data_IF_340579819441
#
_entry.id   IF_340579819441
#
_cell.length_a   1.000
_cell.length_b   1.000
_cell.length_c   1.000
_cell.angle_alpha   90.00
_cell.angle_beta   90.00
_cell.angle_gamma   90.00
#
_symmetry.space_group_name_H-M   'P 1'
#
loop_
_entity.id
_entity.type
_entity.pdbx_description
1 polymer ?
#
# COMPACT_ATOMS: atom_id res chain seq x y z
N UNK A 1 53.90 44.22 -38.78
CA UNK A 1 53.07 43.16 -39.31
C UNK A 1 53.00 41.74 -38.17
N UNK A 2 51.60 41.77 -38.26
CA UNK A 2 50.50 40.80 -37.55
C UNK A 2 50.57 39.93 -36.91
N UNK A 3 50.76 39.36 -35.37
CA UNK A 3 50.20 38.92 -34.65
C UNK A 3 48.72 37.96 -34.75
N UNK A 4 48.87 36.56 -34.90
CA UNK A 4 47.83 35.83 -35.33
C UNK A 4 47.90 35.35 -33.93
N UNK A 5 46.47 35.43 -33.25
CA UNK A 5 46.11 34.92 -32.28
C UNK A 5 45.12 33.58 -32.17
N UNK A 6 45.85 32.37 -31.98
CA UNK A 6 44.87 31.08 -31.86
C UNK A 6 44.10 31.30 -31.08
N UNK A 7 42.06 31.36 -31.08
CA UNK A 7 41.63 31.33 -29.63
C UNK A 7 41.31 29.83 -30.00
N UNK A 8 41.57 29.21 -28.87
CA UNK A 8 41.45 27.94 -28.62
C UNK A 8 40.21 27.51 -28.11
N UNK A 9 38.76 27.86 -28.18
CA UNK A 9 37.58 27.32 -27.69
C UNK A 9 37.47 26.39 -27.07
N UNK A 10 37.84 25.70 -25.95
CA UNK A 10 37.36 24.54 -25.25
C UNK A 10 35.58 24.20 -24.93
N UNK A 11 35.71 23.56 -25.64
CA UNK A 11 34.04 22.43 -25.34
C UNK A 11 34.01 21.97 -23.88
N UNK A 12 33.59 22.97 -23.26
CA UNK A 12 33.11 22.07 -22.14
C UNK A 12 31.72 21.81 -22.32
N UNK A 13 31.85 20.13 -22.08
CA UNK A 13 31.22 19.29 -21.87
C UNK A 13 30.49 19.26 -20.71
N UNK A 14 29.39 19.94 -20.63
CA UNK A 14 28.73 19.98 -19.68
C UNK A 14 27.81 18.57 -19.47
N UNK A 15 28.33 17.64 -18.80
CA UNK A 15 27.88 16.73 -18.32
C UNK A 15 26.57 16.32 -17.24
N UNK A 16 25.95 17.83 -17.62
CA UNK A 16 24.86 17.59 -16.50
C UNK A 16 23.92 16.33 -16.78
N UNK A 17 23.83 15.94 -15.60
CA UNK A 17 23.04 14.74 -15.14
C UNK A 17 22.16 15.14 -15.57
N UNK A 18 21.80 14.96 -16.83
CA UNK A 18 19.69 14.61 -17.15
C UNK A 18 19.42 13.69 -15.88
N UNK A 19 19.15 14.25 -14.66
CA UNK A 19 17.71 13.72 -13.99
C UNK A 19 16.66 13.63 -14.72
N UNK A 20 16.15 12.73 -15.89
CA UNK A 20 15.34 11.82 -16.51
C UNK A 20 14.15 11.94 -15.24
N UNK A 21 13.23 12.46 -15.73
CA UNK A 21 11.57 13.34 -14.93
C UNK A 21 11.38 11.72 -14.23
N UNK A 22 11.78 11.59 -13.24
CA UNK A 22 11.52 10.01 -12.81
C UNK A 22 10.12 10.29 -12.02
N UNK A 23 8.95 9.23 -12.44
CA UNK A 23 7.87 9.71 -11.22
C UNK A 23 8.13 8.59 -10.33
N UNK A 24 8.68 7.62 -10.29
CA UNK A 24 8.38 6.10 -9.63
C UNK A 24 9.97 6.98 -8.75
N UNK A 25 9.77 6.60 -7.58
CA UNK A 25 11.02 7.07 -5.99
C UNK A 25 11.48 5.77 -6.09
N UNK A 26 13.22 5.66 -5.81
CA UNK A 26 13.79 4.75 -5.85
C UNK A 26 13.09 3.88 -4.67
N UNK A 27 13.56 2.27 -4.70
CA UNK A 27 13.21 1.01 -3.79
C UNK A 27 11.66 1.50 -4.09
N UNK A 28 10.69 1.83 -4.72
CA UNK A 28 9.61 2.00 -4.56
C UNK A 28 8.80 0.68 -4.96
N UNK A 29 8.20 -0.05 -3.72
CA UNK A 29 7.34 -1.12 -4.20
C UNK A 29 5.92 -1.22 -3.64
N UNK A 30 4.90 -1.70 -4.52
CA UNK A 30 2.95 -1.66 -4.29
C UNK A 30 2.88 -3.08 -3.97
N UNK A 31 1.72 -3.27 -3.03
CA UNK A 31 1.63 -4.71 -2.85
C UNK A 31 -0.07 -4.44 -3.18
N UNK A 32 -0.68 -5.05 -4.27
CA UNK A 32 -2.08 -4.93 -4.32
C UNK A 32 -2.75 -5.87 -4.18
N UNK A 33 -3.68 -6.34 -3.06
CA UNK A 33 -4.80 -7.06 -2.78
C UNK A 33 -6.03 -8.10 -4.10
N UNK A 34 -5.47 -9.14 -4.34
CA UNK A 34 -6.19 -9.71 -5.40
C UNK A 34 -7.22 -10.02 -4.75
N UNK A 35 -8.69 -9.64 -5.25
CA UNK A 35 -10.29 -10.13 -4.46
C UNK A 35 -10.66 -10.97 -5.60
N UNK A 36 -11.76 -11.90 -5.11
CA UNK A 36 -11.35 -12.68 -4.29
C UNK A 36 -10.73 -13.35 -3.78
N UNK A 37 -9.80 -14.09 -3.97
CA UNK A 37 -8.87 -14.89 -3.79
C UNK A 37 -8.13 -14.89 -2.86
N UNK A 38 -7.64 -13.43 -2.29
CA UNK A 38 -7.78 -13.04 -1.19
C UNK A 38 -5.90 -12.87 -0.99
N UNK A 39 -4.99 -13.08 -2.11
CA UNK A 39 -4.16 -13.47 -2.88
C UNK A 39 -3.28 -11.50 -2.87
N UNK A 40 -2.39 -11.73 -3.15
CA UNK A 40 -1.74 -10.29 -3.19
C UNK A 40 -0.64 -10.58 -4.86
N UNK A 41 -0.52 -9.38 -5.30
CA UNK A 41 0.62 -9.15 -6.35
C UNK A 41 1.37 -8.13 -5.62
N UNK A 42 2.47 -7.76 -6.04
CA UNK A 42 3.60 -6.89 -5.90
C UNK A 42 3.82 -6.25 -7.44
N UNK A 43 4.68 -5.05 -7.00
CA UNK A 43 5.46 -4.54 -7.94
C UNK A 43 6.76 -4.08 -7.42
N UNK A 44 7.65 -3.76 -7.93
CA UNK A 44 8.77 -3.41 -7.28
C UNK A 44 9.77 -2.82 -8.56
N UNK A 45 10.10 -1.18 -8.04
CA UNK A 45 10.81 -0.66 -8.96
C UNK A 45 12.43 -0.96 -9.17
N UNK A 46 12.92 -1.67 -10.00
CA UNK A 46 14.21 -2.02 -9.85
C UNK A 46 15.33 -1.46 -11.09
N UNK A 47 15.15 -0.58 -11.34
CA UNK A 47 16.24 0.70 -12.18
C UNK A 47 15.15 1.27 -13.49
N UNK A 48 16.31 2.22 -13.96
CA UNK A 48 15.87 2.95 -15.71
C UNK A 48 16.51 2.35 -16.33
N UNK A 49 16.30 2.13 -17.50
CA UNK A 49 16.53 1.67 -18.59
C UNK A 49 16.41 2.39 -20.23
N UNK A 50 16.19 2.29 -21.47
CA UNK A 50 15.92 2.86 -22.89
C UNK A 50 14.45 1.87 -22.93
N UNK A 51 13.70 2.27 -24.20
CA UNK A 51 12.73 1.44 -24.72
C UNK A 51 12.51 2.23 -25.97
N UNK A 52 12.20 2.19 -26.73
CA UNK A 52 12.45 2.52 -28.42
C UNK A 52 12.98 4.24 -28.32
N UNK A 53 14.05 4.36 -27.96
CA UNK A 53 14.62 5.89 -27.54
C UNK A 53 13.69 6.97 -26.14
N UNK A 54 13.12 6.23 -25.51
CA UNK A 54 12.73 6.69 -24.59
C UNK A 54 13.16 6.30 -23.29
N UNK A 55 13.35 7.67 -22.15
CA UNK A 55 14.00 6.58 -20.85
C UNK A 55 12.70 6.29 -20.18
N UNK A 56 12.70 4.99 -19.67
CA UNK A 56 12.27 4.32 -19.27
C UNK A 56 12.51 3.67 -17.88
N UNK A 57 11.63 3.65 -16.89
CA UNK A 57 11.44 2.90 -15.77
C UNK A 57 10.86 1.96 -15.73
N UNK A 58 11.87 0.32 -15.05
CA UNK A 58 11.60 -0.70 -15.02
C UNK A 58 10.96 -1.26 -13.58
N UNK A 59 9.90 -2.06 -13.87
CA UNK A 59 8.96 -2.52 -12.54
C UNK A 59 8.76 -3.88 -13.07
N UNK A 60 9.45 -4.84 -11.55
CA UNK A 60 8.82 -6.56 -11.55
C UNK A 60 7.53 -6.20 -11.03
N UNK A 61 6.66 -7.33 -11.43
CA UNK A 61 5.39 -7.46 -10.99
C UNK A 61 5.55 -9.15 -10.81
N UNK A 62 5.08 -9.45 -9.30
CA UNK A 62 4.65 -10.76 -9.06
C UNK A 62 3.26 -10.89 -8.48
N UNK A 63 2.71 -12.43 -9.26
CA UNK A 63 3.02 -12.98 -10.60
C UNK A 63 2.97 -11.95 -12.46
N UNK A 64 2.69 -10.63 -12.28
CA UNK A 64 2.19 -10.23 -13.38
C UNK A 64 3.56 -9.58 -14.57
N UNK A 65 4.82 -10.03 -14.37
CA UNK A 65 6.08 -9.92 -14.89
C UNK A 65 6.44 -8.90 -14.91
N UNK A 66 6.43 -8.20 -16.06
CA UNK A 66 7.51 -7.10 -16.34
C UNK A 66 6.66 -5.70 -17.21
N UNK A 67 6.39 -4.32 -16.34
CA UNK A 67 6.28 -3.33 -16.55
C UNK A 67 7.54 -2.41 -17.37
N UNK A 68 7.07 -1.30 -18.06
CA UNK A 68 7.95 -0.46 -18.94
C UNK A 68 7.50 0.85 -18.65
N UNK A 69 7.26 1.92 -17.89
CA UNK A 69 6.95 3.48 -17.97
C UNK A 69 7.72 4.96 -17.79
N UNK A 70 7.16 5.55 -18.73
CA UNK A 70 8.16 6.87 -18.59
C UNK A 70 7.47 8.09 -18.84
N UNK A 71 7.62 9.17 -17.85
CA UNK A 71 7.34 10.25 -18.19
C UNK A 71 7.58 11.32 -18.67
N UNK A 72 6.75 11.78 -19.19
CA UNK A 72 7.12 13.23 -20.36
C UNK A 72 5.77 13.95 -20.10
N UNK A 73 6.22 15.39 -20.40
CA UNK A 73 5.45 16.79 -20.38
C UNK A 73 4.03 16.24 -19.46
N UNK A 74 4.35 15.92 -18.11
CA UNK A 74 3.10 15.31 -16.85
C UNK A 74 2.84 14.52 -17.21
N UNK A 75 2.76 13.83 -18.47
CA UNK A 75 1.95 12.93 -18.85
C UNK A 75 2.99 10.63 -18.13
N UNK A 76 2.55 9.97 -17.80
CA UNK A 76 3.03 9.49 -17.39
C UNK A 76 2.49 7.85 -18.60
N UNK A 77 3.39 7.70 -19.14
CA UNK A 77 3.43 6.41 -20.14
C UNK A 77 3.59 4.81 -19.73
N UNK A 78 2.94 4.26 -20.60
CA UNK A 78 3.44 2.51 -20.45
C UNK A 78 3.64 2.08 -21.61
N UNK A 79 4.87 1.18 -21.73
CA UNK A 79 4.68 0.47 -22.87
C UNK A 79 4.47 -1.32 -23.02
N UNK A 80 3.06 -1.44 -23.61
CA UNK A 80 3.07 -2.68 -23.63
C UNK A 80 2.26 -2.93 -25.52
N UNK A 81 2.05 -4.12 -25.44
CA UNK A 81 1.76 -5.02 -26.34
C UNK A 81 -0.08 -4.31 -26.54
N UNK A 82 -0.43 -3.32 -28.03
CA UNK A 82 -1.31 -2.72 -28.46
C UNK A 82 -2.02 -3.62 -29.63
N UNK A 83 -2.55 -4.79 -29.95
CA UNK A 83 -3.21 -5.50 -30.47
C UNK A 83 -1.91 -6.21 -31.85
N UNK A 84 -0.78 -6.71 -30.64
CA UNK A 84 0.60 -7.35 -31.94
C UNK A 84 1.81 -6.54 -32.12
N UNK A 85 1.09 -4.81 -31.30
CA UNK A 85 2.35 -4.32 -32.04
C UNK A 85 2.54 -3.16 -30.09
N UNK A 86 4.02 -3.56 -30.00
CA UNK A 86 4.04 -2.55 -28.80
C UNK A 86 4.65 -1.20 -28.81
N UNK A 87 4.23 -0.32 -28.60
CA UNK A 87 4.01 0.85 -28.24
C UNK A 87 4.11 1.57 -27.01
N UNK A 88 4.13 3.07 -26.82
CA UNK A 88 3.91 3.83 -25.57
C UNK A 88 2.59 4.40 -25.35
N UNK A 89 1.51 4.03 -24.94
CA UNK A 89 0.60 4.62 -24.26
C UNK A 89 -0.02 4.66 -23.24
N UNK A 90 -0.66 5.58 -22.84
CA UNK A 90 -1.03 6.78 -21.61
C UNK A 90 -1.47 6.07 -20.31
N UNK A 91 -0.89 6.15 -19.59
CA UNK A 91 -0.99 5.35 -18.37
C UNK A 91 -1.60 6.65 -17.20
N UNK A 92 -1.07 7.87 -16.94
CA UNK A 92 -1.77 9.08 -16.02
C UNK A 92 -1.18 10.25 -16.84
N UNK A 93 -2.28 10.88 -16.12
CA UNK A 93 -2.23 12.46 -16.97
C UNK A 93 -1.65 13.38 -15.39
N UNK A 94 -0.62 13.70 -15.37
CA UNK A 94 -0.30 14.35 -13.77
C UNK A 94 -0.54 16.00 -14.14
N UNK A 95 -1.06 15.92 -15.26
CA UNK A 95 -1.72 17.66 -15.49
C UNK A 95 -3.02 17.95 -15.74
N UNK A 96 -3.94 16.66 -15.56
CA UNK A 96 -5.14 16.55 -15.89
C UNK A 96 -5.90 17.17 -14.75
N UNK A 97 -7.17 18.02 -15.22
CA UNK A 97 -8.31 18.82 -14.52
C UNK A 97 -9.29 17.92 -14.33
N UNK A 98 -10.36 18.54 -13.37
CA UNK A 98 -11.96 17.87 -13.36
C UNK A 98 -12.38 18.08 -14.80
N UNK A 99 -12.77 16.88 -15.00
CA UNK A 99 -13.65 16.79 -16.25
C UNK A 99 -12.90 15.85 -17.81
N UNK A 100 -11.19 16.33 -17.68
CA UNK A 100 -10.76 15.37 -18.43
C UNK A 100 -10.58 13.61 -18.24
N UNK A 101 -10.78 13.40 -19.80
CA UNK A 101 -10.91 11.94 -19.86
C UNK A 101 -9.75 11.19 -20.73
N UNK A 102 -9.28 10.02 -20.91
CA UNK A 102 -8.45 9.16 -21.92
C UNK A 102 -9.46 7.70 -21.43
N UNK A 103 -8.90 7.20 -22.83
CA UNK A 103 -9.10 5.65 -22.32
C UNK A 103 -7.87 4.82 -21.59
N UNK A 104 -7.83 4.00 -20.69
CA UNK A 104 -7.00 2.77 -20.37
C UNK A 104 -6.05 2.03 -20.91
N UNK A 105 -4.93 1.75 -21.44
CA UNK A 105 -4.74 1.21 -22.37
C UNK A 105 -5.42 -0.04 -22.59
N UNK A 106 -5.34 -0.46 -23.97
CA UNK A 106 -6.25 -1.67 -24.55
C UNK A 106 -7.76 -1.42 -24.07
N UNK A 107 -8.30 -0.17 -23.86
CA UNK A 107 -9.56 -0.05 -24.11
C UNK A 107 -10.51 0.12 -25.08
N UNK A 108 -10.05 0.74 -26.05
CA UNK A 108 -10.69 1.18 -27.30
C UNK A 108 -10.94 -0.20 -28.17
N UNK A 109 -9.82 -1.41 -28.24
CA UNK A 109 -10.17 -2.57 -29.02
C UNK A 109 -11.34 -3.21 -28.21
N UNK A 110 -11.78 -3.28 -27.12
CA UNK A 110 -12.40 -4.32 -26.34
C UNK A 110 -14.17 -3.47 -26.11
N UNK A 111 -13.97 -2.14 -25.83
CA UNK A 111 -14.71 -1.67 -25.02
C UNK A 111 -15.50 -0.31 -25.95
N UNK A 112 -16.72 -0.39 -26.58
CA UNK A 112 -17.47 0.72 -26.96
C UNK A 112 -17.26 1.96 -26.53
N UNK A 113 -16.93 3.11 -27.14
CA UNK A 113 -16.85 4.64 -26.68
C UNK A 113 -18.51 4.67 -26.51
N UNK A 114 -18.77 5.82 -24.93
CA UNK A 114 -17.29 5.99 -24.15
C UNK A 114 -17.45 4.82 -22.98
N UNK A 115 -17.99 3.82 -22.95
CA UNK A 115 -18.03 3.24 -21.75
C UNK A 115 -16.38 2.41 -21.40
N UNK A 116 -16.11 2.98 -20.09
CA UNK A 116 -14.67 2.43 -19.59
C UNK A 116 -14.06 3.44 -19.42
N UNK A 117 -13.91 4.60 -20.53
CA UNK A 117 -12.92 5.69 -20.25
C UNK A 117 -12.52 6.12 -18.73
N UNK A 118 -11.83 6.30 -18.48
CA UNK A 118 -11.32 7.51 -17.16
C UNK A 118 -11.74 8.66 -17.28
N UNK A 119 -12.32 9.27 -16.25
CA UNK A 119 -12.50 10.65 -16.12
C UNK A 119 -12.03 11.09 -14.71
N UNK A 120 -11.30 12.39 -14.60
CA UNK A 120 -11.13 13.23 -13.52
C UNK A 120 -12.29 13.53 -12.79
N UNK A 121 -12.94 13.10 -11.96
CA UNK A 121 -13.67 13.81 -11.24
C UNK A 121 -13.00 15.14 -10.10
N UNK A 122 -11.97 15.03 -9.37
CA UNK A 122 -11.50 16.04 -8.76
C UNK A 122 -10.38 16.21 -8.56
N UNK A 123 -9.21 17.21 -8.27
CA UNK A 123 -7.74 17.41 -7.72
C UNK A 123 -7.59 17.58 -6.26
N UNK A 124 -6.67 16.75 -5.57
CA UNK A 124 -6.72 17.40 -3.87
C UNK A 124 -5.37 16.85 -3.88
N UNK A 125 -4.61 17.60 -2.62
CA UNK A 125 -3.52 17.05 -1.78
C UNK A 125 -3.31 16.15 -1.09
N UNK A 126 -3.08 14.77 -0.95
CA UNK A 126 -2.84 13.91 0.44
C UNK A 126 -1.82 13.80 0.69
N UNK A 127 -1.81 13.98 1.87
CA UNK A 127 -0.22 13.88 3.03
C UNK A 127 0.04 12.54 3.50
N UNK A 128 0.80 11.86 3.05
CA UNK A 128 1.35 10.35 3.28
C UNK A 128 2.71 10.34 4.24
N UNK A 129 2.32 10.29 5.50
CA UNK A 129 3.57 10.62 6.25
C UNK A 129 3.96 12.15 6.34
N UNK A 130 5.06 12.48 5.95
CA UNK A 130 5.18 13.88 5.75
C UNK A 130 5.27 14.38 4.23
N UNK A 131 4.90 13.61 3.16
CA UNK A 131 4.84 14.08 1.69
C UNK A 131 3.40 14.45 1.15
N UNK A 132 3.45 15.79 1.01
CA UNK A 132 2.22 16.08 0.09
C UNK A 132 2.61 15.36 -1.41
N UNK A 133 1.54 14.70 -1.49
CA UNK A 133 1.30 14.25 -3.05
C UNK A 133 -0.05 14.71 -3.90
N UNK A 134 0.22 14.89 -4.87
CA UNK A 134 -1.03 15.69 -5.58
C UNK A 134 -1.71 14.29 -6.06
N UNK A 135 -3.26 14.25 -6.07
CA UNK A 135 -3.93 13.40 -6.16
C UNK A 135 -5.34 13.20 -7.00
N UNK A 136 -5.40 12.30 -8.05
CA UNK A 136 -6.54 12.26 -8.90
C UNK A 136 -7.39 11.62 -8.29
N UNK A 137 -8.68 11.71 -8.36
CA UNK A 137 -9.92 11.12 -7.75
C UNK A 137 -10.38 10.67 -9.16
N UNK A 138 -10.59 9.54 -9.50
CA UNK A 138 -10.70 9.01 -10.94
C UNK A 138 -12.13 8.10 -11.04
N UNK A 139 -13.11 8.64 -11.50
CA UNK A 139 -14.28 7.31 -12.02
C UNK A 139 -14.04 6.48 -13.47
N UNK A 140 -14.51 5.86 -13.73
CA UNK A 140 -15.24 5.23 -15.06
C UNK A 140 -16.28 6.07 -15.30
N UNK A 141 -16.04 5.92 -17.05
CA UNK A 141 -17.30 6.18 -17.95
C UNK A 141 -18.36 5.05 -18.05
N UNK A 142 -19.97 5.13 -17.74
CA UNK A 142 -20.80 4.11 -18.03
C UNK A 142 -21.41 4.24 -19.96
N UNK A 143 -22.06 3.61 -20.28
CA UNK A 143 -22.06 3.49 -21.26
C UNK A 143 -22.96 4.63 -22.64
N UNK A 144 -23.21 5.47 -21.37
CA UNK A 144 -24.11 7.22 -21.25
C UNK A 144 -23.20 7.86 -21.09
N UNK A 145 -21.93 7.89 -21.17
CA UNK A 145 -21.04 8.78 -20.73
C UNK A 145 -20.68 9.32 -20.00
N UNK A 146 -21.38 9.67 -18.60
CA UNK A 146 -21.69 9.62 -17.58
C UNK A 146 -20.54 8.73 -16.25
N UNK A 147 -20.36 9.19 -15.36
CA UNK A 147 -19.41 8.79 -14.15
C UNK A 147 -20.35 7.37 -13.45
N UNK A 148 -19.95 6.29 -13.86
CA UNK A 148 -20.39 4.57 -13.69
C UNK A 148 -20.49 4.77 -11.49
N UNK A 149 -21.56 4.64 -11.45
CA UNK A 149 -22.02 4.50 -9.83
C UNK A 149 -21.42 3.86 -9.27
N UNK A 150 -19.83 3.05 -9.50
CA UNK A 150 -19.09 2.35 -8.89
C UNK A 150 -18.28 3.15 -7.92
N UNK A 151 -17.48 2.58 -7.21
CA UNK A 151 -16.90 3.62 -6.12
C UNK A 151 -15.15 3.95 -7.35
N UNK A 152 -15.25 5.20 -7.10
CA UNK A 152 -14.10 5.72 -7.65
C UNK A 152 -12.89 5.44 -7.45
N UNK A 153 -11.55 6.05 -7.47
CA UNK A 153 -10.52 5.23 -7.16
C UNK A 153 -9.41 6.68 -7.25
N UNK A 154 -7.93 6.59 -6.58
CA UNK A 154 -7.56 8.41 -6.21
C UNK A 154 -5.84 7.19 -7.26
N UNK A 155 -5.45 8.20 -8.09
CA UNK A 155 -4.25 8.50 -8.48
C UNK A 155 -3.57 9.03 -7.73
N UNK A 156 -2.35 8.67 -6.92
CA UNK A 156 -1.68 9.80 -6.71
C UNK A 156 -0.57 10.09 -7.54
N UNK A 157 0.36 11.05 -7.52
CA UNK A 157 1.63 11.36 -8.21
C UNK A 157 2.75 10.41 -7.29
N UNK A 158 3.45 10.26 -7.80
CA UNK A 158 4.73 9.11 -7.13
C UNK A 158 3.73 7.77 -6.94
N UNK A 159 2.85 7.48 -6.29
CA UNK A 159 2.56 6.11 -6.11
C UNK A 159 1.55 5.48 -7.22
N UNK A 160 0.97 6.58 -7.78
CA UNK A 160 -0.03 5.91 -8.69
C UNK A 160 -1.36 5.34 -8.24
N UNK A 161 -1.99 4.75 -8.84
CA UNK A 161 -3.27 4.09 -8.74
C UNK A 161 -3.73 3.58 -7.58
N UNK A 162 -4.77 3.65 -6.85
CA UNK A 162 -4.81 2.86 -5.77
C UNK A 162 -5.83 1.00 -5.93
N UNK A 163 -6.22 0.78 -7.43
CA UNK A 163 -6.55 0.01 -8.10
C UNK A 163 -6.08 -0.61 -8.68
N UNK A 164 -4.62 -1.09 -8.96
CA UNK A 164 -3.47 -1.65 -9.53
C UNK A 164 -2.63 -0.18 -10.83
N UNK A 165 -1.70 -0.69 -10.68
CA UNK A 165 -0.28 0.28 -11.22
C UNK A 165 -0.90 0.57 -12.80
N UNK A 166 -1.35 -0.41 -13.26
CA UNK A 166 -2.43 -0.09 -14.34
C UNK A 166 -4.11 -0.43 -14.40
N UNK A 167 -4.54 0.78 -14.22
CA UNK A 167 -6.34 0.96 -14.55
C UNK A 167 -6.51 -0.12 -15.54
N UNK A 168 -7.27 -1.41 -15.96
CA UNK A 168 -8.41 -1.71 -16.29
C UNK A 168 -9.61 -1.28 -16.50
N UNK A 169 -9.84 -1.29 -18.12
CA UNK A 169 -10.98 -0.72 -18.52
C UNK A 169 -12.42 -1.26 -17.32
N UNK A 170 -12.76 -0.23 -16.25
CA UNK A 170 -13.70 -1.26 -15.37
C UNK A 170 -14.95 -1.13 -15.86
N UNK A 171 -16.11 -2.41 -16.01
CA UNK A 171 -17.45 -2.37 -16.33
C UNK A 171 -17.40 -2.92 -17.53
N UNK A 172 -17.06 -2.69 -18.85
CA UNK A 172 -16.75 -3.71 -20.01
C UNK A 172 -16.12 -4.98 -20.44
N UNK A 173 -15.17 -4.96 -19.24
CA UNK A 173 -14.57 -6.29 -19.02
C UNK A 173 -14.53 -6.73 -17.77
N UNK A 174 -15.65 -7.57 -17.30
CA UNK A 174 -15.60 -8.76 -16.62
C UNK A 174 -14.31 -9.28 -16.03
N UNK A 175 -13.21 -8.33 -15.34
CA UNK A 175 -11.78 -9.35 -14.90
C UNK A 175 -12.39 -9.46 -13.49
N UNK A 176 -12.17 -10.44 -12.89
CA UNK A 176 -12.63 -10.90 -11.71
C UNK A 176 -12.00 -10.79 -10.67
N UNK A 177 -10.80 -9.62 -10.83
CA UNK A 177 -9.81 -9.32 -9.71
C UNK A 177 -9.75 -7.88 -9.78
N UNK A 178 -10.46 -7.41 -9.05
CA UNK A 178 -10.47 -5.68 -7.92
C UNK A 178 -8.77 -6.20 -7.58
N UNK A 179 -8.40 -5.45 -7.91
CA UNK A 179 -7.10 -5.23 -7.38
C UNK A 179 -6.86 -3.73 -6.71
N UNK A 180 -6.44 -3.68 -5.46
CA UNK A 180 -6.59 -2.38 -4.67
C UNK A 180 -4.86 -2.76 -3.78
N UNK A 181 -4.75 -1.57 -3.53
CA UNK A 181 -3.46 -1.07 -2.95
C UNK A 181 -3.85 -1.61 -1.11
N UNK A 182 -3.02 -2.36 -1.07
CA UNK A 182 -2.74 -2.73 0.37
C UNK A 182 -1.88 -1.61 1.08
N UNK A 183 -0.48 -1.75 0.76
CA UNK A 183 0.19 -1.42 1.25
C UNK A 183 1.88 -0.44 -0.25
N UNK A 184 2.39 0.81 0.19
CA UNK A 184 2.87 1.72 -0.63
C UNK A 184 4.46 1.34 0.20
N UNK A 185 5.50 1.17 -0.29
CA UNK A 185 6.88 1.66 0.43
C UNK A 185 7.62 2.25 -0.80
N UNK A 186 9.01 3.60 -0.01
CA UNK A 186 9.42 3.62 -1.21
C UNK A 186 11.01 4.67 -0.01
N UNK A 187 12.03 5.27 -0.65
CA UNK A 187 13.21 5.68 0.00
C UNK A 187 13.15 6.84 0.69
N UNK A 188 11.74 7.14 0.60
CA UNK A 188 10.96 8.68 1.60
C UNK A 188 9.35 8.48 2.35
N UNK A 189 8.79 7.34 1.74
CA UNK A 189 7.92 6.50 2.60
C UNK A 189 8.01 5.24 3.13
N UNK A 190 8.96 5.09 4.05
CA UNK A 190 8.89 4.03 4.57
C UNK A 190 8.09 3.03 4.94
N UNK A 191 6.50 3.23 4.54
CA UNK A 191 5.56 2.14 4.89
C UNK A 191 4.00 3.09 4.95
N UNK A 192 3.45 2.57 3.84
CA UNK A 192 1.98 3.38 3.67
C UNK A 192 1.24 2.32 3.74
N UNK A 193 0.07 2.28 4.95
CA UNK A 193 -0.98 0.96 4.68
C UNK A 193 -2.57 2.07 4.37
N UNK A 194 -3.01 0.90 3.64
CA UNK A 194 -4.18 1.69 3.51
C UNK A 194 -5.23 1.17 4.42
N UNK A 195 -5.21 0.50 5.09
CA UNK A 195 -6.00 -0.48 6.45
C UNK A 195 -6.99 -1.52 5.55
N UNK A 196 -7.02 -1.88 4.52
CA UNK A 196 -7.97 -2.67 3.62
C UNK A 196 -7.28 -4.33 4.14
N UNK A 197 -5.69 -4.25 3.91
CA UNK A 197 -5.76 -5.70 4.72
C UNK A 197 -4.68 -5.67 6.05
N UNK A 198 -5.01 -6.38 7.00
CA UNK A 198 -4.02 -6.45 8.20
C UNK A 198 -2.33 -6.47 8.20
N UNK A 199 -2.26 -6.65 6.77
CA UNK A 199 -0.68 -6.67 6.25
C UNK A 199 -0.76 -6.57 4.84
N UNK A 200 0.77 -6.21 4.25
CA UNK A 200 1.09 -5.95 2.94
C UNK A 200 1.10 -7.43 1.98
N UNK A 201 1.74 -8.67 2.83
CA UNK A 201 2.42 -10.03 2.34
C UNK A 201 1.93 -10.78 3.23
N UNK A 202 0.54 -10.94 3.97
CA UNK A 202 -0.54 -11.64 4.50
C UNK A 202 -1.84 -12.07 3.46
N UNK A 203 -1.91 -13.00 2.89
CA UNK A 203 -3.49 -12.84 2.63
C UNK A 203 -4.66 -13.14 3.56
N UNK A 204 -3.94 -13.71 4.68
CA UNK A 204 -4.90 -14.21 5.69
C UNK A 204 -4.53 -13.53 7.13
N UNK A 205 -5.02 -12.54 7.66
CA UNK A 205 -4.53 -12.46 8.63
C UNK A 205 -5.79 -12.66 9.40
N UNK A 206 -5.32 -13.88 10.74
CA UNK A 206 -6.04 -13.63 11.71
C UNK A 206 -6.12 -12.46 12.40
N UNK A 207 -7.46 -11.93 11.89
CA UNK A 207 -8.43 -10.61 12.80
C UNK A 207 -8.51 -11.04 14.19
N UNK A 208 -7.29 -10.63 14.84
CA UNK A 208 -7.58 -10.49 16.22
C UNK A 208 -8.82 -10.17 16.78
N UNK A 209 -9.81 -11.10 16.84
CA UNK A 209 -11.22 -10.57 17.32
C UNK A 209 -11.34 -9.89 18.75
N UNK A 210 -10.79 -8.51 18.01
CA UNK A 210 -11.71 -7.60 19.54
C UNK A 210 -12.87 -7.93 19.54
N UNK A 211 -13.71 -8.37 19.53
CA UNK A 211 -14.59 -8.44 19.96
C UNK A 211 -15.46 -9.20 21.25
N UNK A 212 -13.66 -9.37 21.76
CA UNK A 212 -14.38 -9.68 23.03
C UNK A 212 -13.32 -9.14 24.13
N UNK A 213 -14.35 -8.39 25.09
CA UNK A 213 -14.02 -7.78 26.27
C UNK A 213 -12.76 -6.72 25.88
N UNK A 214 -12.46 -5.36 26.50
CA UNK A 214 -11.77 -4.32 27.13
C UNK A 214 -10.81 -4.87 27.52
N UNK A 215 -10.08 -5.83 27.78
CA UNK A 215 -9.05 -6.08 29.10
C UNK A 215 -7.88 -4.91 29.14
N UNK A 216 -7.63 -4.46 30.25
CA UNK A 216 -6.43 -3.60 30.31
C UNK A 216 -5.49 -3.92 31.61
N UNK A 217 -4.50 -3.84 31.32
CA UNK A 217 -3.52 -4.08 31.94
C UNK A 217 -2.44 -3.66 32.64
N UNK A 218 -2.19 -3.42 33.97
CA UNK A 218 -1.61 -2.00 34.71
C UNK A 218 -0.80 -2.71 36.26
N UNK A 219 0.37 -2.46 36.63
CA UNK A 219 0.95 -1.90 35.79
C UNK A 219 1.70 -2.06 34.60
N UNK A 220 2.31 -1.72 33.63
CA UNK A 220 3.39 -2.03 32.63
C UNK A 220 4.45 -1.43 32.29
N UNK A 221 5.54 -1.30 32.33
CA UNK A 221 6.04 -2.55 33.09
C UNK A 221 5.02 -2.37 34.36
N UNK A 222 5.35 -3.89 35.16
CA UNK A 222 5.49 -3.82 36.70
C UNK A 222 6.68 -5.14 37.43
N UNK A 223 6.40 -4.65 38.44
CA UNK A 223 7.35 -5.47 39.68
C UNK A 223 6.54 -6.88 40.01
N UNK A 224 5.97 -6.40 41.18
CA UNK A 224 5.32 -7.91 41.96
C UNK A 224 4.14 -8.18 41.59
N UNK A 225 3.66 -7.74 40.83
CA UNK A 225 1.86 -7.88 40.55
C UNK A 225 1.68 -7.39 38.92
N UNK A 226 0.78 -7.67 38.48
CA UNK A 226 -0.12 -7.30 37.34
C UNK A 226 -1.92 -7.30 37.70
N UNK A 227 -2.49 -6.46 37.24
CA UNK A 227 -3.69 -6.29 37.44
C UNK A 227 -4.48 -6.32 36.03
N UNK A 228 -5.11 -7.23 35.91
CA UNK A 228 -6.24 -8.00 34.59
C UNK A 228 -7.66 -7.11 35.03
N UNK A 229 -8.20 -6.11 34.52
CA UNK A 229 -9.33 -5.40 34.75
C UNK A 229 -10.11 -5.27 33.73
N UNK A 230 -11.20 -6.14 33.26
CA UNK A 230 -12.45 -5.96 32.11
C UNK A 230 -13.70 -4.63 32.41
N UNK A 231 -13.84 -4.47 31.50
CA UNK A 231 -14.63 -3.12 31.18
C UNK A 231 -15.89 -3.07 30.84
N UNK A 232 -16.20 -4.56 30.39
CA UNK A 232 -17.57 -5.06 29.34
C UNK A 232 -18.33 -5.79 30.44
N UNK A 233 -18.38 -6.18 31.88
CA UNK A 233 -18.85 -6.77 33.00
C UNK A 233 -18.46 -8.05 32.50
N UNK A 234 -18.06 -8.58 31.79
CA UNK A 234 -17.54 -10.28 31.72
C UNK A 234 -17.14 -10.74 32.86
N UNK A 235 -16.44 -11.48 33.00
CA UNK A 235 -16.04 -12.37 33.82
C UNK A 235 -14.37 -13.35 33.26
N UNK A 236 -13.30 -13.16 33.99
CA UNK A 236 -12.04 -13.99 33.58
C UNK A 236 -12.78 -15.46 33.76
N UNK A 237 -12.09 -16.90 32.89
CA UNK A 237 -12.48 -17.92 32.95
C UNK A 237 -11.03 -18.85 32.78
N UNK A 238 -10.05 -18.50 32.49
CA UNK A 238 -8.83 -18.53 32.73
C UNK A 238 -7.42 -17.49 31.94
N UNK A 239 -6.94 -17.48 32.51
CA UNK A 239 -4.92 -16.40 32.62
C UNK A 239 -4.44 -17.67 32.30
N UNK A 240 -3.41 -17.25 31.40
CA UNK A 240 -1.89 -17.79 31.11
C UNK A 240 -1.09 -16.81 30.88
N UNK A 241 0.10 -16.85 31.42
CA UNK A 241 1.61 -16.16 31.38
C UNK A 241 2.10 -16.99 30.76
N UNK A 242 3.12 -16.81 29.83
CA UNK A 242 3.93 -17.25 28.93
C UNK A 242 5.10 -16.65 29.08
N UNK A 243 6.41 -17.09 28.91
CA UNK A 243 7.26 -15.80 28.82
C UNK A 243 7.72 -16.09 27.07
N UNK A 244 8.78 -15.31 27.09
CA UNK A 244 9.23 -15.16 25.29
C UNK A 244 9.65 -16.43 24.46
N UNK A 245 9.56 -17.27 25.11
CA UNK A 245 9.75 -19.02 24.82
C UNK A 245 8.82 -19.54 24.24
N UNK A 246 7.26 -19.18 25.13
CA UNK A 246 6.37 -19.59 24.77
C UNK A 246 6.09 -20.51 25.87
N UNK A 247 6.67 -20.69 26.70
CA UNK A 247 6.71 -21.87 28.23
C UNK A 247 5.56 -20.86 28.87
N UNK A 248 4.46 -21.83 29.64
CA UNK A 248 3.72 -21.59 30.79
C UNK A 248 4.19 -21.20 31.84
N UNK A 249 4.80 -20.24 32.63
CA UNK A 249 4.76 -19.86 33.54
C UNK A 249 3.73 -19.54 34.79
N UNK A 250 2.84 -19.32 34.29
CA UNK A 250 1.43 -19.06 35.58
C UNK A 250 0.34 -19.67 34.65
N UNK A 251 -0.46 -20.67 35.48
CA UNK A 251 -1.76 -20.33 34.89
C UNK A 251 -3.02 -20.87 36.03
N UNK A 252 -3.97 -19.96 35.82
CA UNK A 252 -4.82 -20.01 36.96
C UNK A 252 -6.45 -19.94 36.29
N UNK A 253 -7.51 -20.35 36.89
CA UNK A 253 -8.77 -19.97 36.43
C UNK A 253 -9.16 -19.33 37.56
N UNK A 254 -9.91 -18.03 36.98
CA UNK A 254 -10.95 -17.47 37.75
C UNK A 254 -11.94 -16.85 37.31
N UNK A 255 -12.66 -16.31 38.22
CA UNK A 255 -14.71 -15.73 37.93
C UNK A 255 -15.11 -14.26 38.65
N UNK A 256 -13.26 -13.83 38.43
CA UNK A 256 -13.87 -12.09 38.75
C UNK A 256 -13.91 -10.91 37.40
N UNK A 257 -14.20 -10.27 37.75
CA UNK A 257 -14.14 -9.11 36.49
C UNK A 257 -12.48 -8.39 36.53
N UNK A 258 -12.08 -8.98 37.73
CA UNK A 258 -10.87 -7.65 37.84
C UNK A 258 -10.25 -8.87 38.77
N UNK A 259 -8.63 -8.97 38.38
CA UNK A 259 -7.28 -9.98 39.25
C UNK A 259 -6.41 -9.23 39.42
N UNK A 260 -5.52 -9.00 40.73
CA UNK A 260 -4.58 -8.94 40.60
C UNK A 260 -3.77 -10.09 40.89
N UNK A 261 -3.43 -10.40 39.72
CA UNK A 261 -2.26 -11.53 39.89
C UNK A 261 -0.59 -11.29 40.82
N UNK A 262 -0.24 -12.16 41.12
CA UNK A 262 1.37 -12.32 41.79
C UNK A 262 2.10 -12.76 41.03
N UNK A 263 3.75 -11.89 40.46
CA UNK A 263 4.09 -11.84 40.00
C UNK A 263 5.91 -12.27 40.18
N UNK A 264 5.66 -12.48 41.83
CA UNK A 264 6.92 -11.90 42.03
C UNK A 264 7.76 -13.46 42.00
N UNK A 265 7.25 -14.29 41.62
CA UNK A 265 8.25 -15.64 41.38
C UNK A 265 9.10 -16.01 39.85
N UNK A 266 8.26 -14.24 39.12
CA UNK A 266 8.57 -14.20 37.56
C UNK A 266 10.03 -13.94 37.63
N UNK A 267 10.75 -14.26 36.95
CA UNK A 267 12.10 -13.66 36.10
C UNK A 267 12.32 -12.25 35.57
N UNK A 268 12.57 -10.87 35.91
CA UNK A 268 12.35 -9.92 34.74
C UNK A 268 12.75 -10.85 32.87
N UNK A 269 11.89 -9.91 32.73
CA UNK A 269 11.69 -10.16 30.97
C UNK A 269 10.12 -9.93 30.39
N UNK A 270 10.13 -10.38 29.13
CA UNK A 270 9.10 -10.10 28.50
C UNK A 270 7.95 -11.48 28.49
N UNK A 271 6.76 -11.18 28.78
CA UNK A 271 5.78 -12.00 28.94
C UNK A 271 4.29 -12.07 28.13
N UNK A 272 3.84 -13.02 27.84
CA UNK A 272 2.34 -13.03 27.05
C UNK A 272 1.31 -13.60 28.14
N UNK A 273 0.24 -13.00 27.95
CA UNK A 273 -0.47 -12.86 29.13
C UNK A 273 -1.75 -13.00 28.58
N UNK A 274 -2.28 -14.62 28.14
CA UNK A 274 -3.69 -15.33 27.47
C UNK A 274 -4.82 -14.70 28.42
N UNK A 275 -6.15 -14.24 28.18
CA UNK A 275 -6.92 -13.89 28.78
C UNK A 275 -8.34 -14.82 28.24
N UNK A 276 -8.81 -16.04 28.47
CA UNK A 276 -10.29 -16.31 28.25
C UNK A 276 -11.26 -15.68 29.12
N UNK A 277 -12.59 -15.64 28.32
CA UNK A 277 -13.76 -14.78 29.35
C UNK A 277 -14.44 -16.11 29.26
N UNK A 278 -15.93 -15.35 30.23
CA UNK A 278 -16.53 -16.45 30.26
C UNK A 278 -17.83 -16.66 29.11
N UNK A 279 -17.64 -15.16 28.43
CA UNK A 279 -18.35 -15.18 27.00
C UNK A 279 -17.40 -16.29 25.66
N UNK A 280 -16.51 -16.60 26.37
CA UNK A 280 -16.09 -17.82 25.03
C UNK A 280 -14.42 -16.25 24.73
N UNK A 281 -14.75 -15.36 24.77
CA UNK A 281 -13.55 -14.49 24.39
C UNK A 281 -12.05 -14.77 24.48
N UNK A 282 -11.12 -14.91 23.78
CA UNK A 282 -9.86 -15.25 23.99
C UNK A 282 -9.18 -13.87 23.37
N UNK A 283 -8.03 -13.08 24.14
CA UNK A 283 -7.08 -12.33 24.24
C UNK A 283 -5.79 -12.32 24.19
N UNK A 284 -4.79 -11.95 24.22
CA UNK A 284 -3.62 -12.01 24.06
C UNK A 284 -2.75 -10.61 24.31
N UNK A 285 -2.13 -10.11 25.88
CA UNK A 285 -1.69 -9.47 25.93
C UNK A 285 -0.14 -9.48 26.23
N UNK A 286 0.74 -8.41 25.87
CA UNK A 286 1.96 -8.44 26.07
C UNK A 286 2.11 -7.37 27.93
N UNK A 287 3.05 -7.81 28.25
CA UNK A 287 3.71 -7.13 29.56
C UNK A 287 5.19 -7.25 29.93
N UNK A 288 5.54 -6.24 30.74
CA UNK A 288 7.23 -6.37 30.74
C UNK A 288 7.16 -6.52 32.52
N UNK A 289 8.08 -7.66 33.10
CA UNK A 289 8.87 -7.85 34.46
C UNK A 289 9.68 -6.97 34.35
N UNK A 290 9.99 -6.20 35.10
CA UNK A 290 11.56 -5.22 36.02
C UNK A 290 11.48 -6.38 37.08
#
# INVERSE_FOLDING_TARGET
>A
MKTIFSFLVGLLICTGGLRAQTWLAQDAVWHYGVLPSGGYETWEYVGDTAIDGWNAQKLIGTPSGVLFTSLQDSIVYTWADQAGTWAWDTLYRFNAVPGDRWWPINAETICPAPWGMLEVQDTSITVIGDIPLRTWTMAYLGEDGEPDGGPGFDVYDRIGSTIGLVPLPGGCIVVESSKALRCYADVDIPLYETGISPSCTFAVGVKGSNAGSTISLFPNPGTNNVTLKLEDGTRLQEIRVRDALGRTCLQNSHHTSSLKLDTRSLVPGFYSIEVQTSNGGLSVHHWIKE
#
